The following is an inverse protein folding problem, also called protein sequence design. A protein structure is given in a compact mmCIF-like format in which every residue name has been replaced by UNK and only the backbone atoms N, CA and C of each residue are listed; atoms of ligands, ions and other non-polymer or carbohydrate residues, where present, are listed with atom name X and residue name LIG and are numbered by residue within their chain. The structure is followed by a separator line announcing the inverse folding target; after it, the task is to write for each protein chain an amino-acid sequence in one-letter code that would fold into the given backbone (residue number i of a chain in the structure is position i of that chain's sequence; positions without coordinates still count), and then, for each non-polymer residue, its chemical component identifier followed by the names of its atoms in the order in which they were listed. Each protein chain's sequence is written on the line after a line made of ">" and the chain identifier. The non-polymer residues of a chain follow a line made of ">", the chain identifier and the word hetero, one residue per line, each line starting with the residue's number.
data_IF_078279152594
#
_entry.id   IF_078279152594
#
_cell.length_a   1.000
_cell.length_b   1.000
_cell.length_c   1.000
_cell.angle_alpha   90.00
_cell.angle_beta   90.00
_cell.angle_gamma   90.00
#
_symmetry.space_group_name_H-M   'P 1'
#
loop_
_entity.id
_entity.type
_entity.pdbx_description
1 polymer ?
#
# COMPACT_ATOMS: atom_id res chain seq x y z
N UNK A 1 -5.63 6.62 -9.52
CA UNK A 1 -5.13 6.53 -8.68
C UNK A 1 -4.26 8.22 -8.16
N UNK A 2 -3.44 8.74 -8.99
CA UNK A 2 -2.96 10.15 -7.88
C UNK A 2 -3.65 11.45 -7.92
N UNK A 3 -5.00 11.29 -8.64
CA UNK A 3 -6.07 11.80 -8.10
C UNK A 3 -7.12 11.86 -7.50
N UNK A 4 -6.98 10.62 -7.03
CA UNK A 4 -7.31 10.11 -5.96
C UNK A 4 -7.26 10.39 -4.34
N UNK A 5 -5.54 10.19 -4.43
CA UNK A 5 -4.51 10.64 -3.40
C UNK A 5 -4.57 11.81 -3.29
N UNK A 6 -4.63 12.90 -4.30
CA UNK A 6 -4.56 14.03 -3.90
C UNK A 6 -5.86 14.62 -3.38
N UNK A 7 -6.82 14.19 -3.73
CA UNK A 7 -8.31 14.73 -2.99
C UNK A 7 -8.00 14.65 -1.60
N UNK A 8 -7.87 12.87 -1.24
CA UNK A 8 -7.93 12.49 0.20
C UNK A 8 -6.78 13.21 0.85
N UNK A 9 -5.35 13.77 0.39
CA UNK A 9 -4.43 14.40 0.97
C UNK A 9 -4.90 15.95 1.46
N UNK A 10 -5.27 16.52 0.42
CA UNK A 10 -6.20 17.81 0.70
C UNK A 10 -7.35 17.87 1.98
N UNK A 11 -7.97 16.46 1.64
CA UNK A 11 -9.09 16.42 2.95
C UNK A 11 -8.50 16.14 3.65
N UNK A 12 -7.27 16.14 3.91
CA UNK A 12 -6.55 15.64 5.41
C UNK A 12 -6.77 13.75 5.91
N UNK A 13 -7.33 13.00 4.60
CA UNK A 13 -8.04 11.72 5.07
C UNK A 13 -7.07 10.43 4.19
N UNK A 14 -5.95 10.79 3.78
CA UNK A 14 -5.22 10.04 2.97
C UNK A 14 -5.11 8.60 3.76
N UNK A 15 -5.24 8.45 5.42
CA UNK A 15 -5.23 7.06 5.61
C UNK A 15 -6.49 6.33 5.23
N UNK A 16 -7.51 7.33 5.37
CA UNK A 16 -8.18 6.12 5.53
C UNK A 16 -8.89 5.17 3.91
N UNK A 17 -8.08 6.49 2.90
CA UNK A 17 -8.25 5.97 1.23
C UNK A 17 -7.29 4.91 1.52
N UNK A 18 -5.62 4.96 1.78
CA UNK A 18 -5.00 3.67 1.52
C UNK A 18 -5.42 2.97 2.46
N UNK A 19 -6.31 2.74 3.90
CA UNK A 19 -6.46 1.57 4.26
C UNK A 19 -7.50 1.15 3.62
N UNK A 20 -8.66 1.53 2.74
CA UNK A 20 -9.82 0.77 1.75
C UNK A 20 -9.06 0.51 0.98
N UNK A 21 -7.84 0.46 0.41
CA UNK A 21 -6.87 -0.04 -0.80
C UNK A 21 -6.27 -0.88 -0.32
N UNK A 22 -5.71 -1.35 0.99
CA UNK A 22 -4.92 -2.17 1.25
C UNK A 22 -5.31 -3.66 1.31
N UNK A 23 -4.88 -4.51 0.20
CA UNK A 23 -5.38 -5.95 0.29
C UNK A 23 -4.80 -6.05 -0.85
N UNK A 24 -4.94 -7.86 -1.15
CA UNK A 24 -4.51 -8.57 -2.27
C UNK A 24 -4.11 -8.02 -3.50
N UNK A 25 -5.33 -7.00 -3.75
CA UNK A 25 -5.08 -6.25 -5.12
C UNK A 25 -5.12 -5.07 -4.98
N UNK A 26 -4.14 -4.73 -3.74
CA UNK A 26 -3.50 -3.31 -4.27
C UNK A 26 -2.15 -2.92 -5.04
N UNK A 27 -2.35 -1.75 -5.55
CA UNK A 27 -1.24 -1.17 -5.76
C UNK A 27 0.23 -1.43 -5.39
N UNK A 28 1.50 -2.01 -5.36
CA UNK A 28 2.53 -2.25 -4.25
C UNK A 28 2.83 -1.00 -3.69
N UNK A 29 2.51 -0.86 -2.23
CA UNK A 29 2.78 0.73 -1.85
C UNK A 29 3.87 2.02 -2.31
N UNK A 30 5.02 1.27 -2.67
CA UNK A 30 6.32 2.41 -3.27
C UNK A 30 6.15 2.77 -4.39
N UNK A 31 4.54 2.37 -5.69
CA UNK A 31 4.57 2.97 -6.37
C UNK A 31 3.49 3.47 -6.28
N UNK A 32 2.74 3.97 -5.39
CA UNK A 32 1.67 5.17 -4.97
C UNK A 32 2.68 6.84 -4.34
N UNK A 33 3.20 7.89 -5.33
CA UNK A 33 3.42 8.59 -5.23
C UNK A 33 3.29 9.63 -3.86
N UNK A 34 1.67 9.48 -3.19
CA UNK A 34 1.53 10.40 -2.08
C UNK A 34 1.33 9.68 -1.42
N UNK A 35 1.80 8.07 -0.96
CA UNK A 35 1.75 7.05 0.10
C UNK A 35 1.79 7.97 1.34
N UNK A 36 3.12 8.44 1.43
CA UNK A 36 3.64 9.07 2.67
C UNK A 36 2.54 10.15 3.60
N UNK A 37 1.89 10.50 2.83
CA UNK A 37 0.59 11.36 3.67
C UNK A 37 -0.17 11.01 4.33
N UNK A 38 0.12 9.63 4.58
CA UNK A 38 -1.08 8.75 5.34
C UNK A 38 -0.97 9.21 6.62
N UNK A 39 0.71 9.50 7.04
CA UNK A 39 0.84 9.73 8.51
C UNK A 39 0.44 11.52 8.61
N UNK A 40 0.48 12.13 7.82
CA UNK A 40 -0.14 13.80 7.91
C UNK A 40 -1.14 13.51 8.28
N UNK A 41 -2.20 12.97 7.30
CA UNK A 41 -3.39 12.55 7.55
C UNK A 41 -3.88 12.24 9.43
N UNK A 42 -3.12 11.48 9.80
CA UNK A 42 -3.27 11.04 11.52
C UNK A 42 -3.02 12.28 12.29
N UNK A 43 -2.00 12.84 12.05
CA UNK A 43 -0.91 14.60 12.52
C UNK A 43 -2.05 14.94 13.09
N UNK A 44 -3.05 15.71 11.72
CA UNK A 44 -3.77 16.67 11.17
C UNK A 44 -5.23 16.40 11.99
N UNK A 45 -5.69 15.18 12.02
CA UNK A 45 -6.41 14.48 12.84
C UNK A 45 -6.60 14.85 14.07
N UNK A 46 -5.38 14.44 15.11
CA UNK A 46 -4.97 14.31 16.26
C UNK A 46 -5.05 16.22 16.91
N UNK A 47 -4.39 17.05 15.81
CA UNK A 47 -4.36 18.37 15.59
C UNK A 47 -5.98 18.78 15.74
N UNK A 48 -7.07 18.54 15.07
CA UNK A 48 -8.36 19.29 15.08
C UNK A 48 -8.76 18.76 16.53
N UNK A 49 -8.72 17.84 17.28
CA UNK A 49 -9.15 17.27 18.20
C UNK A 49 -8.49 17.80 19.57
N UNK A 50 -7.21 17.88 19.54
CA UNK A 50 -6.16 18.60 20.63
C UNK A 50 -6.26 19.78 20.98
N UNK A 51 -6.29 20.61 20.54
CA UNK A 51 -7.17 21.91 20.69
C UNK A 51 -8.49 21.99 21.58
N UNK A 52 -9.75 21.34 21.40
CA UNK A 52 -10.89 21.16 22.57
C UNK A 52 -10.30 20.51 23.60
N UNK A 53 -9.31 19.49 23.63
CA UNK A 53 -8.76 18.54 24.35
C UNK A 53 -7.93 19.62 25.56
N UNK A 54 -7.14 20.76 24.94
CA UNK A 54 -6.16 21.99 25.61
C UNK A 54 -7.71 22.84 26.12
N UNK A 55 -8.64 23.31 25.86
CA UNK A 55 -9.82 24.26 26.04
C UNK A 55 -10.22 23.48 27.57
N UNK A 56 -10.66 22.42 27.36
CA UNK A 56 -11.07 21.52 28.69
C UNK A 56 -10.46 21.42 29.30
N UNK A 57 -8.87 20.99 29.14
CA UNK A 57 -7.82 20.24 29.82
C UNK A 57 -7.30 21.87 30.86
N UNK A 58 -6.49 23.22 30.29
CA UNK A 58 -5.66 24.06 30.83
C UNK A 58 -6.68 24.29 32.01
N UNK A 59 -7.36 24.14 32.67
CA UNK A 59 -8.31 24.27 33.66
C UNK A 59 -7.69 22.99 34.81
N UNK A 60 -7.59 22.01 34.31
CA UNK A 60 -7.68 20.75 35.46
C UNK A 60 -6.17 20.17 34.62
N UNK A 61 -5.21 20.11 35.32
CA UNK A 61 -3.67 19.41 34.68
C UNK A 61 -3.99 17.71 35.48
N UNK A 62 -4.35 17.43 36.24
CA UNK A 62 -4.12 16.02 36.55
C UNK A 62 -5.05 15.41 35.87
N UNK A 63 -6.80 15.70 36.12
CA UNK A 63 -7.39 15.18 34.97
C UNK A 63 -7.24 14.37 33.46
N UNK A 64 -6.09 15.86 32.55
CA UNK A 64 -5.43 15.81 31.11
C UNK A 64 -4.58 14.91 31.26
N UNK A 65 -3.93 14.66 32.27
CA UNK A 65 -2.63 13.77 32.40
C UNK A 65 -3.57 12.38 32.67
N UNK A 66 -4.45 11.82 33.61
CA UNK A 66 -5.25 10.86 33.29
C UNK A 66 -5.67 10.18 31.97
N UNK A 67 -6.48 11.40 31.72
CA UNK A 67 -7.04 10.92 29.51
C UNK A 67 -6.20 10.91 29.10
N UNK A 68 -4.72 11.87 28.70
CA UNK A 68 -3.52 11.45 28.01
C UNK A 68 -2.95 9.94 28.65
N UNK A 69 -2.99 9.23 29.91
CA UNK A 69 -2.44 7.94 29.74
C UNK A 69 -3.28 6.88 29.67
N UNK A 70 -4.70 6.92 30.01
CA UNK A 70 -5.84 6.49 29.13
C UNK A 70 -5.98 6.08 27.52
N UNK A 71 -5.50 7.26 27.00
CA UNK A 71 -5.47 7.01 25.34
C UNK A 71 -4.29 6.59 25.26
N UNK A 72 -2.83 6.73 25.69
CA UNK A 72 -1.71 6.40 25.26
C UNK A 72 -1.27 4.65 25.40
N UNK A 73 -2.10 4.60 26.86
CA UNK A 73 -2.16 2.52 26.90
C UNK A 73 -2.92 1.90 26.27
N UNK A 74 -4.40 2.60 26.27
CA UNK A 74 -5.54 2.11 25.79
C UNK A 74 -5.38 1.90 23.84
N UNK A 75 -4.85 2.95 23.06
CA UNK A 75 -4.22 3.13 21.84
C UNK A 75 -3.22 2.07 21.60
N UNK A 76 -2.15 2.08 22.46
CA UNK A 76 -1.38 1.35 22.37
C UNK A 76 -2.00 -0.03 22.25
N UNK A 77 -2.31 -0.75 23.41
CA UNK A 77 -2.99 -2.23 23.69
C UNK A 77 -3.38 -2.69 22.38
N UNK A 78 -4.44 -2.01 22.20
CA UNK A 78 -5.53 -1.88 20.58
C UNK A 78 -4.54 -1.86 19.69
N UNK A 79 -3.79 -1.03 19.35
CA UNK A 79 -2.94 -0.99 17.93
C UNK A 79 -2.05 -2.30 17.97
N UNK A 80 -1.35 -2.96 19.22
CA UNK A 80 -0.68 -4.54 19.52
C UNK A 80 -1.31 -5.21 18.70
N UNK A 81 -2.74 -5.43 19.64
CA UNK A 81 -3.88 -6.21 19.51
C UNK A 81 -4.65 -6.18 18.14
N UNK A 82 -4.47 -5.17 17.18
CA UNK A 82 -4.98 -4.74 15.52
C UNK A 82 -3.91 -5.26 14.44
N UNK A 83 -2.33 -5.36 15.30
CA UNK A 83 -2.02 -5.73 13.87
C UNK A 83 -1.73 -7.36 14.00
N UNK A 84 -2.01 -8.23 15.09
CA UNK A 84 -2.01 -9.69 14.93
C UNK A 84 -3.30 -9.68 13.63
N UNK A 85 -4.14 -9.29 14.11
CA UNK A 85 -5.83 -9.57 13.26
C UNK A 85 -5.86 -8.89 11.48
N UNK A 86 -4.86 -7.61 12.00
CA UNK A 86 -5.00 -6.97 10.60
C UNK A 86 -3.69 -5.77 10.12
N UNK A 87 -2.99 -6.12 10.24
CA UNK A 87 -2.04 -4.77 10.22
C UNK A 87 -2.25 -3.48 8.73
N UNK A 88 -2.54 -3.62 8.36
CA UNK A 88 -2.98 -2.57 7.61
C UNK A 88 -3.95 -1.44 8.09
N UNK A 89 -4.83 -2.11 8.70
CA UNK A 89 -6.13 -1.44 10.25
C UNK A 89 -4.96 -1.23 10.70
N UNK A 90 -4.02 -1.57 11.46
CA UNK A 90 -3.19 -1.32 12.77
C UNK A 90 -2.03 0.08 12.18
N UNK A 91 -1.80 -0.14 10.79
CA UNK A 91 -0.62 0.73 10.32
C UNK A 91 -1.46 2.57 10.03
N UNK A 92 -3.21 2.01 9.10
CA UNK A 92 -3.47 3.72 8.48
C UNK A 92 -4.56 4.45 9.83
N UNK A 93 -5.12 3.45 10.20
CA UNK A 93 -6.10 3.96 11.00
C UNK A 93 -5.95 4.47 12.63
N UNK A 94 -6.26 5.97 12.96
CA UNK A 94 -5.60 7.12 13.86
C UNK A 94 -5.74 5.95 15.43
N UNK A 95 -7.09 5.46 15.92
CA UNK A 95 -7.02 4.80 16.92
C UNK A 95 -6.06 3.84 17.61
N UNK A 96 -5.07 3.18 16.70
CA UNK A 96 -4.23 2.69 16.78
C UNK A 96 -2.86 3.32 16.47
N UNK A 97 -2.59 4.49 16.58
CA UNK A 97 -1.61 5.07 16.72
C UNK A 97 -1.43 6.31 16.55
N UNK A 98 -2.76 7.03 17.35
CA UNK A 98 -2.76 8.01 18.13
C UNK A 98 -1.62 7.89 19.53
N UNK A 99 -1.74 7.03 20.06
CA UNK A 99 -0.57 6.77 21.50
C UNK A 99 0.56 7.07 21.56
N UNK A 100 1.19 7.41 20.28
CA UNK A 100 2.61 8.13 20.03
C UNK A 100 2.65 9.61 19.83
N UNK A 101 1.32 10.02 19.40
CA UNK A 101 1.31 11.75 19.93
C UNK A 101 0.76 12.15 21.46
N UNK A 102 -0.14 10.94 21.65
CA UNK A 102 -0.46 11.23 23.11
C UNK A 102 0.65 11.34 24.12
N UNK A 103 1.78 10.31 23.84
CA UNK A 103 2.63 10.14 24.17
C UNK A 103 3.95 11.10 24.70
N UNK A 104 3.75 11.82 23.48
CA UNK A 104 4.66 13.52 23.11
C UNK A 104 3.85 14.03 24.12
N UNK A 105 2.25 14.57 24.40
CA UNK A 105 1.81 15.80 24.92
C UNK A 105 1.52 15.00 26.20
N UNK A 106 1.82 13.67 26.79
CA UNK A 106 2.07 13.43 28.02
C UNK A 106 3.01 14.11 28.71
N UNK A 107 4.54 13.66 28.30
CA UNK A 107 5.94 14.19 28.91
C UNK A 107 5.42 15.67 28.48
N UNK A 108 4.83 16.42 27.86
CA UNK A 108 4.79 17.77 27.76
C UNK A 108 3.89 18.34 29.18
N UNK A 109 2.70 17.94 29.44
CA UNK A 109 1.97 18.04 30.16
C UNK A 109 2.66 17.71 31.59
N UNK A 110 2.89 16.64 31.87
CA UNK A 110 4.39 16.10 33.15
C UNK A 110 5.01 17.26 33.58
N UNK A 111 5.97 17.76 32.35
CA UNK A 111 6.84 18.82 32.52
C UNK A 111 8.09 18.05 32.96
N UNK A 112 8.92 18.65 33.41
CA UNK A 112 10.47 18.42 33.83
C UNK A 112 10.00 17.80 35.28
N UNK A 113 10.15 16.00 35.68
CA UNK A 113 10.46 15.62 36.52
C UNK A 113 11.65 15.79 37.02
N UNK A 114 11.54 15.92 38.71
CA UNK A 114 13.03 15.87 39.10
C UNK A 114 13.92 14.67 38.92
N UNK A 115 15.11 14.66 38.15
CA UNK A 115 15.75 13.62 37.57
C UNK A 115 17.14 14.32 37.89
N UNK A 116 18.70 13.75 38.06
CA UNK A 116 19.81 13.94 38.13
C UNK A 116 20.23 13.87 37.26
N UNK A 117 21.56 14.86 36.96
CA UNK A 117 22.11 15.00 35.19
C UNK A 117 22.19 13.87 34.79
N UNK A 118 22.89 13.06 35.52
CA UNK A 118 23.24 11.22 35.44
C UNK A 118 22.21 10.58 34.47
N UNK A 119 21.01 10.65 35.05
CA UNK A 119 20.06 10.16 34.53
C UNK A 119 19.31 10.57 33.19
N UNK A 120 18.98 12.19 33.31
CA UNK A 120 18.99 12.79 32.02
C UNK A 120 19.71 12.27 31.02
N UNK A 121 21.26 12.46 31.04
CA UNK A 121 22.05 12.09 30.07
C UNK A 121 22.78 10.46 30.01
N UNK A 122 21.84 9.62 30.18
CA UNK A 122 21.92 8.03 30.33
C UNK A 122 20.52 7.96 29.28
N UNK A 123 20.03 8.59 29.62
CA UNK A 123 18.30 8.50 29.10
C UNK A 123 18.32 8.66 27.80
N UNK A 124 19.07 10.03 27.56
CA UNK A 124 19.31 10.71 25.97
C UNK A 124 20.20 9.62 25.50
N UNK A 125 21.21 9.45 26.10
CA UNK A 125 22.32 8.13 24.95
C UNK A 125 21.32 6.99 24.34
N UNK A 126 20.38 6.45 25.82
CA UNK A 126 20.30 5.35 25.59
C UNK A 126 19.03 5.28 24.37
N UNK A 127 17.93 6.60 24.51
CA UNK A 127 17.21 7.04 23.79
C UNK A 127 17.81 7.37 22.16
N UNK A 128 18.93 7.58 21.92
CA UNK A 128 19.46 7.91 20.87
C UNK A 128 19.97 6.48 20.34
N UNK A 129 20.29 5.40 20.94
CA UNK A 129 20.85 4.15 20.76
C UNK A 129 19.88 3.18 20.27
N UNK A 130 18.80 3.69 21.13
CA UNK A 130 17.40 2.98 21.13
C UNK A 130 16.80 3.41 19.88
N UNK A 131 17.01 4.54 19.07
CA UNK A 131 16.48 5.05 17.92
C UNK A 131 17.24 4.50 16.76
N UNK A 132 18.35 4.75 17.29
CA UNK A 132 19.44 4.06 15.81
C UNK A 132 19.53 2.24 15.86
N UNK A 133 19.16 2.06 17.08
CA UNK A 133 18.67 0.00 16.81
C UNK A 133 17.79 0.18 16.19
N UNK A 134 16.54 0.52 16.21
CA UNK A 134 14.86 0.35 15.69
C UNK A 134 15.83 0.48 14.04
N UNK A 135 15.99 1.62 13.30
CA UNK A 135 16.87 1.77 11.92
C UNK A 135 17.01 0.16 11.21
N UNK A 136 17.87 -0.36 12.38
CA UNK A 136 18.66 -1.32 11.73
C UNK A 136 17.81 -2.94 11.76
N UNK A 137 16.76 -2.86 13.21
CA UNK A 137 16.08 -3.61 13.44
C UNK A 137 15.05 -4.36 12.77
N UNK A 138 14.20 -2.98 12.02
CA UNK A 138 12.98 -2.98 11.61
C UNK A 138 13.25 -3.66 9.80
N UNK A 139 12.84 -4.26 9.59
CA UNK A 139 12.94 -4.96 7.98
C UNK A 139 11.64 -4.81 7.50
N UNK A 140 11.21 -4.82 6.13
CA UNK A 140 10.02 -4.31 5.22
C UNK A 140 8.97 -5.93 5.77
N UNK A 141 9.64 -7.17 6.13
CA UNK A 141 8.81 -8.07 6.48
C UNK A 141 8.22 -7.94 8.42
N UNK A 142 9.10 -7.11 8.95
CA UNK A 142 8.34 -6.99 9.98
C UNK A 142 7.03 -6.58 10.25
N UNK A 143 6.61 -7.12 11.01
CA UNK A 143 4.69 -6.84 11.81
C UNK A 143 4.84 -5.45 12.24
N UNK A 144 4.85 -4.58 11.24
CA UNK A 144 4.75 -2.86 11.87
C UNK A 144 3.25 -2.80 12.08
N UNK A 145 2.90 -1.83 12.75
CA UNK A 145 3.54 -1.15 14.05
C UNK A 145 3.90 -1.84 15.63
N UNK A 146 2.33 -3.29 15.60
CA UNK A 146 2.26 -3.90 16.68
C UNK A 146 3.46 -3.49 17.97
N UNK A 147 4.00 -4.31 18.87
CA UNK A 147 4.44 -4.09 19.92
C UNK A 147 5.78 -3.09 19.52
N UNK A 148 6.25 -3.50 18.27
CA UNK A 148 7.67 -3.45 18.12
C UNK A 148 7.82 -1.55 18.14
N UNK A 149 6.44 -0.84 17.53
CA UNK A 149 6.58 0.25 17.60
C UNK A 149 6.73 1.35 18.93
N UNK A 150 6.99 0.74 20.10
CA UNK A 150 7.04 1.11 21.18
C UNK A 150 8.03 1.10 21.55
N UNK A 151 9.40 0.33 20.69
CA UNK A 151 10.98 0.61 20.74
C UNK A 151 11.34 2.70 20.32
N UNK A 152 11.36 2.42 18.96
CA UNK A 152 11.90 4.29 18.72
C UNK A 152 11.01 5.29 19.33
N UNK A 153 9.71 4.93 19.07
CA UNK A 153 9.05 5.71 20.03
C UNK A 153 9.11 6.11 21.46
N UNK A 154 9.28 5.32 22.47
CA UNK A 154 9.86 5.31 23.83
C UNK A 154 11.13 6.01 23.89
N UNK A 155 12.14 5.49 23.24
CA UNK A 155 13.47 6.15 22.73
C UNK A 155 13.76 7.72 22.32
N UNK A 156 12.57 8.32 21.65
CA UNK A 156 12.18 9.06 21.57
C UNK A 156 11.81 10.43 22.49
N UNK A 157 10.65 9.64 23.33
CA UNK A 157 10.35 9.63 24.62
C UNK A 157 11.37 10.42 25.65
N UNK A 158 12.25 9.54 25.31
CA UNK A 158 13.70 9.37 26.78
C UNK A 158 14.16 10.28 26.16
N UNK A 159 14.69 10.34 24.49
CA UNK A 159 15.41 11.95 23.99
C UNK A 159 14.92 13.20 24.37
N UNK A 160 13.47 13.36 24.13
CA UNK A 160 12.57 14.39 24.26
C UNK A 160 12.67 15.04 25.84
N UNK A 161 12.29 14.05 27.02
CA UNK A 161 12.25 13.58 28.19
C UNK A 161 13.36 14.48 29.04
N UNK A 162 15.00 13.96 28.09
CA UNK A 162 15.92 14.60 28.81
C UNK A 162 16.62 15.34 28.90
N UNK A 163 16.03 16.65 28.25
CA UNK A 163 16.09 17.57 27.57
C UNK A 163 17.38 18.51 27.25
N UNK A 164 17.51 19.76 27.24
CA UNK A 164 18.29 20.02 26.49
C UNK A 164 19.86 20.07 27.26
N UNK A 165 19.89 20.25 28.39
CA UNK A 165 21.38 20.10 29.12
C UNK A 165 21.77 18.46 29.12
N UNK A 166 21.89 18.34 28.65
CA UNK A 166 22.44 17.03 28.54
C UNK A 166 23.99 16.65 27.02
N UNK A 167 24.48 16.67 27.31
CA UNK A 167 25.74 16.49 26.55
C UNK A 167 25.44 16.20 25.09
N UNK A 168 24.73 14.57 25.02
CA UNK A 168 24.24 14.41 23.62
C UNK A 168 23.32 15.75 23.03
N UNK A 169 22.42 16.28 23.70
CA UNK A 169 21.33 17.11 23.69
C UNK A 169 22.38 18.41 22.76
N UNK A 170 23.31 19.08 23.46
CA UNK A 170 23.93 20.12 23.56
C UNK A 170 24.93 20.15 22.53
N UNK A 171 25.82 18.70 21.98
CA UNK A 171 26.81 18.83 21.52
C UNK A 171 26.02 18.00 19.26
N UNK A 172 25.33 17.09 20.24
CA UNK A 172 25.33 16.66 18.85
C UNK A 172 23.54 17.04 18.37
N UNK A 173 22.89 16.98 18.80
CA UNK A 173 21.22 17.34 18.59
C UNK A 173 21.08 18.64 18.29
N UNK A 174 21.66 19.65 18.97
CA UNK A 174 21.97 21.01 18.70
C UNK A 174 23.12 21.56 17.83
N UNK A 175 23.85 20.49 17.38
CA UNK A 175 24.41 21.62 16.06
C UNK A 175 23.63 21.81 15.10
N UNK A 176 24.76 22.86 14.17
CA UNK A 176 23.64 23.69 13.42
C UNK A 176 22.97 23.09 11.88
N UNK A 177 24.05 21.74 12.08
CA UNK A 177 23.61 20.94 10.92
C UNK A 177 22.25 20.16 11.16
N UNK A 178 22.38 19.43 12.59
CA UNK A 178 21.80 18.62 12.41
C UNK A 178 19.87 19.83 12.66
N UNK A 179 20.23 20.73 13.46
CA UNK A 179 18.83 21.96 13.70
C UNK A 179 18.40 22.13 12.40
N UNK A 180 19.31 22.19 11.22
CA UNK A 180 18.79 23.11 9.72
C UNK A 180 17.97 21.57 9.10
N UNK A 181 18.13 20.29 9.14
CA UNK A 181 17.92 19.22 8.77
C UNK A 181 16.31 19.52 9.24
N UNK A 182 16.39 19.18 10.91
CA UNK A 182 14.89 19.59 11.25
C UNK A 182 14.13 20.55 11.15
N UNK A 183 14.90 21.96 10.57
CA UNK A 183 14.24 22.75 10.10
C UNK A 183 13.42 22.78 8.50
N UNK A 184 14.08 21.96 7.82
CA UNK A 184 13.82 21.37 6.61
C UNK A 184 12.77 19.61 6.21
N UNK A 185 12.77 19.41 7.57
CA UNK A 185 12.27 18.05 7.70
C UNK A 185 10.91 18.21 7.21
N UNK A 186 9.99 18.78 7.00
CA UNK A 186 8.86 18.81 6.34
C UNK A 186 8.65 19.11 5.15
N UNK A 187 9.20 19.64 4.49
CA UNK A 187 9.52 20.04 2.68
C UNK A 187 10.11 18.65 2.58
N UNK A 188 11.75 18.00 3.35
CA UNK A 188 12.15 17.16 3.19
C UNK A 188 11.12 15.54 2.94
N UNK A 189 10.44 15.69 4.03
CA UNK A 189 9.21 14.54 3.80
C UNK A 189 8.39 15.04 2.58
N UNK A 190 7.67 16.09 2.17
CA UNK A 190 7.31 15.98 1.10
C UNK A 190 7.81 15.34 0.34
N UNK A 191 8.78 15.96 -0.67
CA UNK A 191 9.79 15.50 -1.86
C UNK A 191 10.50 14.15 -1.77
N UNK A 192 10.60 13.75 -0.68
CA UNK A 192 11.60 12.50 -0.87
C UNK A 192 10.62 11.28 -1.46
N UNK A 193 9.99 11.39 -0.89
CA UNK A 193 8.52 9.96 -1.12
C UNK A 193 8.43 10.06 -2.97
N UNK A 194 7.52 11.25 -3.17
CA UNK A 194 7.23 11.38 -4.90
C UNK A 194 8.36 11.23 -5.93
N UNK A 195 9.52 11.84 -5.55
CA UNK A 195 10.62 11.34 -6.60
C UNK A 195 11.16 9.60 -6.49
N UNK A 196 11.10 9.45 -4.88
CA UNK A 196 11.76 8.05 -5.03
C UNK A 196 10.33 6.86 -5.39
N UNK A 197 9.41 7.42 -5.50
CA UNK A 197 8.20 6.74 -5.86
C UNK A 197 7.90 6.74 -7.19
N UNK A 198 7.82 7.51 -8.07
CA UNK A 198 8.14 8.08 -9.44
C UNK A 198 9.27 7.35 -10.17
N UNK A 199 10.26 7.18 -9.90
CA UNK A 199 11.59 6.98 -10.68
C UNK A 199 11.33 5.69 -10.49
N UNK A 200 10.57 4.69 -9.11
CA UNK A 200 10.33 3.42 -9.26
C UNK A 200 9.30 2.62 -9.98
N UNK A 201 8.47 3.59 -10.29
CA UNK A 201 6.84 3.62 -11.08
C UNK A 201 7.80 3.57 -13.15
N UNK A 202 8.37 4.09 -13.09
CA UNK A 202 9.52 4.14 -14.30
C UNK A 202 10.55 2.67 -14.63
N UNK A 203 10.66 2.07 -13.32
CA UNK A 203 11.46 0.84 -13.49
C UNK A 203 12.75 1.11 -13.30
N UNK A 204 13.24 2.88 -12.49
CA UNK A 204 14.59 3.58 -12.54
C UNK A 204 14.54 3.11 -11.34
N UNK A 205 15.22 2.50 -10.76
CA UNK A 205 15.58 1.94 -9.41
C UNK A 205 17.47 1.45 -9.47
N UNK A 206 17.98 1.82 -8.45
CA UNK A 206 19.34 1.48 -8.25
C UNK A 206 20.05 2.48 -6.75
N UNK A 207 20.91 1.59 -5.80
CA UNK A 207 21.37 2.67 -5.31
C UNK A 207 21.62 3.93 -5.43
N UNK A 208 23.18 4.13 -6.48
CA UNK A 208 23.13 5.24 -6.96
C UNK A 208 22.05 6.62 -7.39
N UNK A 209 20.78 5.75 -8.00
CA UNK A 209 19.62 6.64 -7.99
C UNK A 209 19.22 7.07 -6.75
N UNK A 210 19.17 6.20 -6.11
CA UNK A 210 18.45 6.09 -4.71
C UNK A 210 18.90 7.38 -4.46
N UNK A 211 20.46 7.25 -4.60
CA UNK A 211 21.39 8.30 -3.65
C UNK A 211 21.06 9.71 -3.77
N UNK A 212 21.07 9.53 -5.66
CA UNK A 212 20.99 11.30 -5.91
C UNK A 212 19.11 11.89 -6.16
N UNK A 213 18.52 10.68 -5.71
CA UNK A 213 16.92 11.30 -5.59
C UNK A 213 17.01 11.84 -4.21
N UNK A 214 17.70 11.35 -3.47
CA UNK A 214 17.86 12.10 -1.99
C UNK A 214 18.27 13.08 -1.82
N UNK A 215 19.50 13.35 -2.36
CA UNK A 215 20.42 14.87 -2.55
C UNK A 215 19.43 15.72 -3.15
N UNK A 216 18.68 15.35 -4.24
CA UNK A 216 17.94 16.39 -4.72
C UNK A 216 16.32 16.29 -4.04
N UNK A 217 15.99 15.91 -2.99
CA UNK A 217 15.12 15.66 -2.14
C UNK A 217 15.40 17.12 -1.06
N UNK A 218 16.98 17.42 -0.73
CA UNK A 218 17.41 17.77 0.36
C UNK A 218 17.23 19.14 -0.61
N UNK A 219 17.72 19.31 -1.29
CA UNK A 219 18.02 20.59 -2.45
C UNK A 219 16.77 20.99 -2.47
N UNK A 220 15.45 20.28 -2.68
CA UNK A 220 14.05 20.94 -2.94
C UNK A 220 13.70 21.22 -1.68
N UNK A 221 13.91 20.33 -0.80
CA UNK A 221 13.41 20.52 0.59
C UNK A 221 14.26 21.96 1.08
N UNK A 222 15.29 22.39 1.12
CA UNK A 222 16.16 23.56 1.32
C UNK A 222 15.64 24.61 0.97
N UNK A 223 15.43 24.72 -0.72
CA UNK A 223 14.89 25.69 -1.76
C UNK A 223 12.97 25.97 -0.77
N UNK A 224 12.50 24.89 -1.01
CA UNK A 224 11.08 25.07 -0.18
C UNK A 224 10.93 26.03 0.99
N UNK A 225 12.03 25.45 2.06
CA UNK A 225 12.01 26.25 2.95
C UNK A 225 12.50 27.55 3.26
N UNK A 226 13.41 28.05 2.47
CA UNK A 226 14.39 29.46 2.22
C UNK A 226 13.26 30.25 1.30
N UNK A 227 12.57 30.06 0.67
CA UNK A 227 12.36 30.42 -0.66
C UNK A 227 10.45 30.69 -0.62
N UNK A 228 9.68 29.55 0.46
CA UNK A 228 8.32 29.22 0.64
C UNK A 228 8.17 29.74 2.13
N UNK A 229 8.61 28.76 3.08
CA UNK A 229 8.55 28.38 3.90
C UNK A 229 8.77 29.85 5.37
N UNK A 230 9.98 30.24 4.69
CA UNK A 230 10.63 31.79 5.65
C UNK A 230 9.58 32.80 5.50
N UNK A 231 9.53 33.04 4.28
CA UNK A 231 8.98 34.52 3.43
C UNK A 231 6.81 34.27 4.21
N UNK A 232 6.27 32.98 4.16
CA UNK A 232 4.67 32.69 4.85
C UNK A 232 4.73 32.84 5.70
N UNK A 233 6.20 32.62 6.90
CA UNK A 233 6.02 32.53 8.40
C UNK A 233 5.99 34.08 8.77
N UNK A 234 6.44 35.10 7.87
CA UNK A 234 6.51 36.40 8.43
C UNK A 234 5.67 37.14 8.43
N UNK A 235 4.30 36.20 7.97
CA UNK A 235 2.67 36.80 7.10
C UNK A 235 2.02 36.85 8.34
N UNK A 236 1.06 37.65 8.31
CA UNK A 236 -0.31 37.37 9.55
C UNK A 236 -0.94 36.36 9.03
N UNK A 237 -1.59 35.65 9.70
CA UNK A 237 -2.38 34.53 9.79
C UNK A 237 -3.51 34.77 9.15
N UNK A 238 -4.06 35.97 8.64
CA UNK A 238 -5.59 36.42 8.40
C UNK A 238 -4.86 36.68 6.30
N UNK A 239 -3.72 36.89 5.99
CA UNK A 239 -3.14 37.06 4.72
C UNK A 239 -2.55 35.89 4.36
N UNK A 240 -2.50 34.80 4.91
CA UNK A 240 -1.66 33.43 4.55
C UNK A 240 -3.26 32.36 4.46
N UNK A 241 -3.91 32.53 5.75
CA UNK A 241 -5.31 31.53 5.52
C UNK A 241 -6.16 31.55 4.13
N UNK A 242 -6.50 32.40 3.96
CA UNK A 242 -7.27 32.41 2.70
C UNK A 242 -6.73 32.30 1.18
N UNK A 243 -5.54 32.23 1.01
CA UNK A 243 -5.06 31.99 -0.11
C UNK A 243 -4.51 30.65 0.13
N UNK A 244 -4.06 30.26 1.64
CA UNK A 244 -4.02 28.57 1.26
C UNK A 244 -4.97 27.75 0.97
N UNK A 245 -6.62 28.03 1.92
CA UNK A 245 -7.60 27.55 1.59
C UNK A 245 -8.32 27.60 0.37
N UNK A 246 -7.63 28.49 -0.29
CA UNK A 246 -8.00 28.83 -2.31
C UNK A 246 -7.07 27.68 -2.55
N UNK A 247 -5.37 27.43 -2.29
CA UNK A 247 -4.96 26.63 -3.11
C UNK A 247 -5.02 25.33 -2.45
N UNK A 248 -5.61 24.51 -1.61
CA UNK A 248 -5.84 23.50 -1.24
C UNK A 248 -7.47 22.48 -1.94
N UNK A 249 -8.03 24.28 -1.88
CA UNK A 249 -9.34 23.78 -2.68
C UNK A 249 -9.17 23.54 -4.32
N UNK A 250 -8.69 24.69 -4.47
CA UNK A 250 -8.22 24.18 -6.02
C UNK A 250 -7.25 23.26 -6.60
N UNK A 251 -6.62 22.66 -6.07
CA UNK A 251 -5.79 21.80 -5.97
C UNK A 251 -7.03 20.28 -5.89
N UNK A 252 -7.65 20.24 -5.04
CA UNK A 252 -8.75 19.13 -4.72
C UNK A 252 -9.93 19.10 -6.22
N UNK A 253 -10.22 20.21 -6.31
CA UNK A 253 -10.96 21.05 -7.20
C UNK A 253 -10.54 20.28 -8.64
N UNK A 254 -9.08 20.22 -9.01
CA UNK A 254 -8.48 20.03 -10.16
C UNK A 254 -8.17 18.56 -9.98
N UNK A 255 -7.78 17.96 -9.25
CA UNK A 255 -7.73 16.29 -8.84
C UNK A 255 -9.03 15.93 -8.75
N UNK A 256 -10.07 16.52 -8.04
CA UNK A 256 -11.90 15.74 -8.58
C UNK A 256 -12.18 15.42 -10.02
N UNK A 257 -11.38 16.97 -10.94
CA UNK A 257 -12.18 16.58 -12.15
C UNK A 257 -11.34 15.86 -12.80
N UNK A 258 -9.72 15.75 -12.49
CA UNK A 258 -8.96 14.58 -13.31
C UNK A 258 -9.81 13.28 -12.78
N UNK A 259 -10.48 12.88 -11.81
CA UNK A 259 -10.77 11.62 -11.13
C UNK A 259 -11.99 11.49 -11.76
N UNK A 260 -13.06 12.30 -11.97
CA UNK A 260 -14.18 12.14 -12.86
C UNK A 260 -14.34 12.13 -14.13
N UNK A 261 -13.02 12.63 -14.80
CA UNK A 261 -13.14 12.90 -15.91
C UNK A 261 -12.27 11.40 -16.66
N UNK A 262 -11.90 10.44 -15.41
CA UNK A 262 -11.03 9.65 -16.27
C UNK A 262 -10.15 9.55 -16.60
N UNK A 263 -9.26 10.78 -16.35
CA UNK A 263 -7.74 10.85 -15.82
C UNK A 263 -7.66 11.82 -17.67
N UNK A 264 -6.53 11.68 -17.69
CA UNK A 264 -5.86 12.78 -19.46
C UNK A 264 -5.68 11.32 -20.44
N UNK A 265 -6.67 11.16 -20.88
CA UNK A 265 -7.13 10.33 -22.24
C UNK A 265 -5.67 10.25 -23.15
N UNK A 266 -4.88 11.14 -23.06
CA UNK A 266 -3.95 10.92 -24.30
C UNK A 266 -2.95 9.73 -24.20
N UNK A 267 -2.85 9.43 -22.80
CA UNK A 267 -1.90 7.99 -22.48
C UNK A 267 -2.53 6.98 -23.07
N UNK A 268 -3.60 6.80 -23.75
CA UNK A 268 -4.11 5.46 -24.66
C UNK A 268 -3.75 5.76 -26.21
N UNK A 269 -3.61 7.46 -26.70
CA UNK A 269 -3.78 7.53 -28.05
C UNK A 269 -2.48 7.15 -28.84
N UNK A 270 -1.71 6.66 -28.14
CA UNK A 270 -0.11 6.51 -29.13
C UNK A 270 0.40 5.30 -29.51
N UNK A 271 -0.12 3.80 -29.03
CA UNK A 271 -0.39 2.64 -29.35
C UNK A 271 -1.58 2.25 -29.78
N UNK A 272 -1.64 1.26 -31.01
CA UNK A 272 -2.57 0.79 -31.89
C UNK A 272 -3.61 0.00 -30.53
N UNK A 273 -4.12 0.91 -29.72
CA UNK A 273 -4.50 0.54 -28.50
C UNK A 273 -6.06 1.32 -28.56
N UNK A 274 -6.87 1.79 -29.27
CA UNK A 274 -7.94 2.43 -29.39
C UNK A 274 -9.05 1.14 -29.15
N UNK A 275 -8.76 -0.01 -29.61
CA UNK A 275 -9.27 -1.29 -28.81
C UNK A 275 -9.44 -1.41 -27.06
N UNK A 276 -8.44 -1.69 -26.75
CA UNK A 276 -8.45 -2.13 -25.62
C UNK A 276 -8.46 -0.91 -24.44
N UNK A 277 -8.26 0.24 -24.72
CA UNK A 277 -8.72 1.38 -23.98
C UNK A 277 -10.00 2.05 -24.53
N UNK A 278 -10.70 1.55 -25.15
CA UNK A 278 -12.06 1.82 -25.75
C UNK A 278 -13.13 0.52 -25.22
N UNK A 279 -12.60 -0.91 -24.69
CA UNK A 279 -12.70 -1.62 -24.03
C UNK A 279 -12.88 -1.68 -23.00
N UNK A 280 -11.86 -1.41 -21.97
CA UNK A 280 -11.22 -1.07 -20.87
C UNK A 280 -12.49 0.24 -20.29
N UNK A 281 -12.36 0.93 -20.79
CA UNK A 281 -13.13 2.58 -20.30
C UNK A 281 -14.99 1.93 -20.58
N UNK A 282 -15.33 1.28 -21.22
CA UNK A 282 -16.78 1.13 -21.32
C UNK A 282 -16.87 -0.31 -20.45
N UNK A 283 -15.82 -1.17 -19.81
CA UNK A 283 -16.57 -2.26 -19.11
C UNK A 283 -16.46 -1.99 -17.92
N UNK A 284 -18.05 -2.29 -17.84
CA UNK A 284 -18.07 -2.20 -16.02
C UNK A 284 -17.66 -3.82 -15.57
N UNK A 285 -16.59 -3.78 -14.93
CA UNK A 285 -16.40 -5.02 -14.72
C UNK A 285 -16.50 -5.22 -13.13
N UNK A 286 -17.54 -6.14 -13.26
CA UNK A 286 -17.57 -7.15 -11.81
C UNK A 286 -16.68 -8.07 -11.36
N UNK A 287 -15.96 -8.48 -10.30
CA UNK A 287 -15.11 -9.27 -10.50
C UNK A 287 -15.43 -11.08 -9.58
N UNK A 288 -17.29 -10.73 -9.00
CA UNK A 288 -17.37 -12.01 -8.94
C UNK A 288 -18.49 -12.74 -10.11
N UNK A 289 -19.02 -11.69 -10.66
CA UNK A 289 -19.83 -12.05 -11.99
C UNK A 289 -19.30 -12.30 -12.80
N UNK A 290 -18.37 -11.49 -13.43
CA UNK A 290 -17.84 -11.51 -14.91
C UNK A 290 -16.76 -12.72 -14.89
N UNK A 291 -16.02 -13.00 -13.78
CA UNK A 291 -15.09 -14.47 -13.89
C UNK A 291 -15.69 -15.59 -13.35
N UNK A 292 -17.19 -15.06 -13.07
CA UNK A 292 -18.05 -16.02 -13.01
C UNK A 292 -17.33 -17.21 -11.53
N UNK A 293 -17.34 -16.50 -10.65
CA UNK A 293 -16.53 -17.32 -9.02
C UNK A 293 -18.17 -18.22 -8.76
N UNK A 294 -17.52 -19.30 -7.79
CA UNK A 294 -18.77 -20.44 -7.67
C UNK A 294 -19.21 -21.28 -8.91
N UNK A 295 -19.11 -20.30 -9.59
CA UNK A 295 -20.01 -21.57 -11.36
C UNK A 295 -18.68 -22.16 -12.04
N UNK A 296 -17.60 -20.94 -12.49
CA UNK A 296 -17.11 -21.53 -13.31
C UNK A 296 -15.55 -21.37 -12.75
N UNK A 297 -15.29 -20.42 -12.13
CA UNK A 297 -13.89 -20.26 -11.23
C UNK A 297 -14.23 -20.91 -9.74
N UNK A 298 -13.91 -22.24 -9.86
CA UNK A 298 -13.71 -23.43 -8.28
C UNK A 298 -13.10 -22.19 -7.44
N UNK A 299 -13.69 -22.28 -6.28
CA UNK A 299 -13.24 -21.70 -5.41
C UNK A 299 -13.43 -22.37 -3.68
N UNK A 300 -12.76 -22.18 -2.45
CA UNK A 300 -13.31 -22.81 -1.24
C UNK A 300 -13.34 -24.70 -1.47
N UNK A 301 -14.28 -25.49 -0.99
CA UNK A 301 -14.39 -26.83 -1.12
C UNK A 301 -15.30 -27.35 -2.28
N UNK A 302 -15.21 -26.10 -3.22
CA UNK A 302 -16.39 -26.71 -4.47
C UNK A 302 -15.05 -27.60 -5.21
N UNK A 303 -15.71 -28.31 -6.35
CA UNK A 303 -14.58 -29.38 -7.43
C UNK A 303 -15.50 -29.34 -8.31
N UNK A 304 -15.32 -30.32 -9.39
CA UNK A 304 -15.76 -29.93 -10.90
C UNK A 304 -16.80 -30.51 -11.08
N UNK A 305 -17.27 -31.38 -10.09
CA UNK A 305 -19.09 -31.86 -9.87
C UNK A 305 -19.57 -30.58 -10.06
N UNK A 306 -19.26 -29.32 -9.11
CA UNK A 306 -20.08 -28.56 -8.84
C UNK A 306 -20.41 -27.09 -9.89
N UNK A 307 -19.06 -27.30 -11.02
CA UNK A 307 -19.13 -27.04 -12.11
C UNK A 307 -20.62 -26.27 -12.93
N UNK A 308 -20.82 -25.34 -13.14
CA UNK A 308 -22.01 -25.15 -14.26
C UNK A 308 -22.08 -26.04 -15.20
N UNK A 309 -22.98 -26.16 -15.92
CA UNK A 309 -22.85 -26.68 -17.61
C UNK A 309 -22.60 -25.85 -18.73
N UNK A 310 -22.69 -24.36 -18.25
CA UNK A 310 -22.05 -23.38 -19.52
C UNK A 310 -20.93 -23.49 -19.00
N UNK A 311 -20.13 -23.98 -17.96
CA UNK A 311 -18.38 -23.65 -18.40
C UNK A 311 -17.56 -24.64 -19.26
N UNK A 312 -18.18 -25.91 -19.24
CA UNK A 312 -17.50 -27.07 -20.22
C UNK A 312 -18.17 -26.70 -21.62
N UNK A 313 -19.25 -26.37 -21.62
CA UNK A 313 -20.26 -26.82 -22.46
C UNK A 313 -21.25 -28.23 -22.47
N UNK A 314 -21.95 -28.94 -22.91
CA UNK A 314 -21.87 -30.08 -22.65
C UNK A 314 -21.59 -31.25 -24.34
N UNK A 315 -21.22 -30.42 -25.48
CA UNK A 315 -21.03 -31.34 -26.61
C UNK A 315 -19.47 -31.01 -26.76
N UNK A 316 -18.67 -31.76 -27.77
CA UNK A 316 -17.53 -31.33 -28.30
C UNK A 316 -17.03 -30.35 -28.88
N UNK A 317 -16.21 -29.22 -28.58
CA UNK A 317 -16.39 -28.03 -29.48
C UNK A 317 -14.93 -27.89 -30.33
N UNK A 318 -14.93 -28.37 -31.14
CA UNK A 318 -13.34 -28.31 -32.25
C UNK A 318 -13.53 -26.34 -32.36
N UNK A 319 -14.11 -25.61 -32.92
CA UNK A 319 -13.74 -24.45 -33.08
C UNK A 319 -13.43 -22.96 -31.42
N UNK A 320 -13.67 -24.60 -30.32
CA UNK A 320 -13.91 -23.55 -29.13
C UNK A 320 -12.27 -23.64 -28.59
N UNK A 321 -12.33 -22.36 -27.28
CA UNK A 321 -11.16 -22.03 -26.89
C UNK A 321 -11.72 -22.23 -25.24
N UNK A 322 -10.46 -22.84 -24.64
CA UNK A 322 -10.66 -23.31 -23.52
C UNK A 322 -9.64 -22.80 -22.45
N UNK A 323 -9.78 -21.86 -21.89
CA UNK A 323 -9.12 -21.17 -20.29
C UNK A 323 -9.13 -21.99 -19.10
N UNK A 324 -7.95 -22.28 -19.14
CA UNK A 324 -7.18 -22.96 -18.02
C UNK A 324 -6.03 -22.25 -17.14
N UNK A 325 -6.37 -22.06 -16.21
CA UNK A 325 -4.81 -22.29 -14.60
C UNK A 325 -6.19 -21.63 -13.58
N UNK A 326 -5.41 -20.29 -12.97
CA UNK A 326 -5.98 -19.53 -11.55
C UNK A 326 -7.69 -18.96 -11.90
N UNK A 327 -7.92 -17.91 -11.08
CA UNK A 327 -8.62 -17.03 -10.80
C UNK A 327 -7.96 -15.75 -11.86
N UNK A 328 -7.17 -15.34 -12.19
CA UNK A 328 -6.21 -14.61 -12.72
C UNK A 328 -6.64 -15.12 -14.92
N UNK A 329 -6.12 -16.38 -14.76
CA UNK A 329 -6.82 -17.28 -16.12
C UNK A 329 -8.48 -16.75 -16.47
N UNK A 330 -9.32 -17.14 -15.06
CA UNK A 330 -10.40 -16.57 -15.12
C UNK A 330 -11.04 -15.36 -16.16
N UNK A 331 -10.05 -14.08 -15.28
CA UNK A 331 -10.37 -12.64 -16.12
C UNK A 331 -9.90 -12.71 -17.30
N UNK A 332 -9.99 -13.37 -18.33
CA UNK A 332 -9.77 -13.84 -19.45
C UNK A 332 -10.90 -13.96 -20.22
N UNK A 333 -12.06 -14.74 -19.66
CA UNK A 333 -13.26 -14.97 -20.36
C UNK A 333 -13.91 -13.93 -20.35
N UNK A 334 -14.79 -12.42 -19.88
CA UNK A 334 -15.26 -11.38 -20.47
C UNK A 334 -14.80 -10.86 -21.58
N UNK A 335 -13.18 -10.88 -21.74
CA UNK A 335 -12.51 -10.24 -22.37
C UNK A 335 -12.93 -10.96 -24.10
N UNK A 336 -12.47 -12.54 -23.53
CA UNK A 336 -12.47 -13.35 -24.73
C UNK A 336 -14.22 -13.39 -24.99
N UNK A 337 -15.10 -13.51 -24.46
CA UNK A 337 -16.90 -14.34 -25.49
C UNK A 337 -16.84 -12.26 -25.63
N UNK A 338 -16.09 -11.39 -25.37
CA UNK A 338 -16.67 -9.79 -26.37
C UNK A 338 -16.13 -9.73 -27.63
N UNK A 339 -14.69 -10.37 -27.80
CA UNK A 339 -14.10 -10.20 -28.57
C UNK A 339 -14.02 -11.67 -29.98
N UNK A 340 -14.72 -12.80 -28.94
CA UNK A 340 -14.69 -13.75 -30.19
C UNK A 340 -16.48 -13.99 -29.61
N UNK A 341 -17.73 -13.51 -30.12
CA UNK A 341 -18.65 -13.46 -29.65
C UNK A 341 -19.33 -15.05 -30.57
N UNK A 342 -19.00 -15.37 -31.37
CA UNK A 342 -19.18 -16.50 -32.50
C UNK A 342 -18.36 -18.07 -32.25
N UNK A 343 -17.41 -17.47 -31.14
CA UNK A 343 -16.71 -18.58 -30.12
C UNK A 343 -17.23 -18.86 -28.92
N UNK A 344 -17.29 -20.45 -28.78
CA UNK A 344 -17.57 -21.25 -27.65
C UNK A 344 -16.07 -21.36 -26.50
N UNK A 345 -16.63 -20.26 -26.01
CA UNK A 345 -15.32 -19.94 -24.49
C UNK A 345 -15.53 -21.11 -23.63
N UNK A 346 -14.51 -22.14 -23.23
CA UNK A 346 -14.97 -22.99 -22.09
C UNK A 346 -13.89 -22.14 -21.21
N UNK A 347 -14.38 -22.95 -19.63
CA UNK A 347 -13.85 -22.25 -18.60
C UNK A 347 -13.22 -23.59 -17.40
N UNK A 348 -11.83 -23.40 -17.44
CA UNK A 348 -11.18 -24.77 -16.44
C UNK A 348 -10.35 -24.06 -15.65
N UNK A 349 -11.32 -23.40 -14.31
CA UNK A 349 -10.25 -22.40 -13.51
C UNK A 349 -10.87 -22.45 -12.47
N UNK A 350 -9.74 -22.31 -11.21
CA UNK A 350 -9.95 -21.84 -10.09
C UNK A 350 -9.18 -21.41 -9.19
N UNK A 351 -9.46 -20.58 -8.49
CA UNK A 351 -8.99 -19.36 -7.32
C UNK A 351 -7.57 -19.88 -6.61
N UNK A 352 -6.51 -19.26 -6.99
CA UNK A 352 -5.28 -19.58 -6.41
C UNK A 352 -4.84 -21.02 -7.04
N UNK A 353 -5.32 -21.91 -8.24
CA UNK A 353 -4.58 -23.10 -8.38
C UNK A 353 -3.71 -22.98 -10.12
N UNK A 354 -2.68 -22.73 -10.01
CA UNK A 354 -2.43 -22.96 -11.21
C UNK A 354 -2.18 -24.11 -11.96
N UNK A 355 -1.49 -24.36 -13.23
CA UNK A 355 -1.62 -25.62 -13.42
C UNK A 355 -0.44 -26.66 -12.93
N UNK A 356 -1.02 -28.06 -13.01
CA UNK A 356 -0.38 -29.04 -12.03
C UNK A 356 0.65 -28.82 -10.36
N UNK A 357 0.39 -29.52 -9.53
CA UNK A 357 0.82 -29.52 -8.42
C UNK A 357 0.54 -28.21 -7.77
N UNK A 358 0.37 -28.30 -6.77
CA UNK A 358 -0.36 -27.76 -5.51
C UNK A 358 -1.31 -28.29 -4.28
N UNK A 359 -1.99 -28.06 -3.88
CA UNK A 359 -3.14 -28.58 -2.97
C UNK A 359 -3.86 -29.74 -3.56
N UNK A 360 -4.23 -30.96 -2.98
CA UNK A 360 -5.06 -32.02 -3.25
C UNK A 360 -6.45 -31.52 -4.25
N UNK A 361 -6.75 -30.51 -3.77
CA UNK A 361 -8.25 -29.55 -4.61
C UNK A 361 -7.65 -29.17 -5.83
N UNK A 362 -6.36 -28.40 -6.14
CA UNK A 362 -5.81 -27.92 -7.51
C UNK A 362 -5.18 -29.32 -8.14
N UNK A 363 -4.92 -30.19 -7.80
CA UNK A 363 -4.69 -31.60 -8.23
C UNK A 363 -6.08 -32.28 -8.93
N UNK A 364 -6.67 -32.34 -8.09
CA UNK A 364 -8.30 -32.99 -8.76
C UNK A 364 -8.62 -32.00 -9.48
N UNK A 365 -8.88 -30.76 -10.22
CA UNK A 365 -9.49 -30.23 -10.76
C UNK A 365 -8.81 -29.65 -12.25
N UNK A 366 -7.22 -29.81 -11.44
CA UNK A 366 -6.09 -29.86 -12.73
C UNK A 366 -6.85 -31.00 -13.77
N UNK A 367 -6.58 -32.54 -13.38
CA UNK A 367 -7.06 -33.70 -13.93
C UNK A 367 -8.60 -33.76 -14.71
N UNK A 368 -9.40 -32.59 -13.59
CA UNK A 368 -10.89 -32.28 -14.86
C UNK A 368 -10.76 -31.38 -15.84
N UNK A 369 -9.48 -30.09 -15.95
CA UNK A 369 -9.40 -29.33 -16.73
C UNK A 369 -8.74 -30.41 -17.69
N UNK A 370 -7.72 -31.14 -17.73
CA UNK A 370 -7.17 -32.35 -19.08
C UNK A 370 -8.34 -33.41 -19.40
N UNK A 371 -9.28 -33.92 -18.53
CA UNK A 371 -10.27 -34.45 -18.99
C UNK A 371 -11.26 -33.97 -19.75
N UNK A 372 -11.19 -32.64 -19.47
CA UNK A 372 -12.17 -31.37 -20.71
C UNK A 372 -11.45 -31.23 -21.60
N UNK A 373 -10.02 -31.32 -21.85
CA UNK A 373 -9.44 -30.68 -23.07
C UNK A 373 -9.91 -32.15 -23.73
N UNK A 374 -9.59 -33.22 -23.60
CA UNK A 374 -9.80 -34.42 -24.24
C UNK A 374 -11.27 -34.96 -25.03
N UNK A 375 -12.05 -34.46 -24.28
CA UNK A 375 -13.67 -34.69 -23.95
C UNK A 375 -14.13 -33.64 -25.03
N UNK A 376 -13.94 -32.69 -24.77
CA UNK A 376 -14.45 -31.12 -25.82
C UNK A 376 -13.47 -30.97 -27.20
N UNK A 377 -12.42 -31.57 -26.70
CA UNK A 377 -11.49 -31.37 -27.78
C UNK A 377 -11.21 -29.57 -28.55
N UNK A 378 -11.12 -28.49 -27.91
CA UNK A 378 -10.83 -27.21 -28.01
C UNK A 378 -9.94 -27.38 -28.92
N UNK A 379 -10.37 -26.03 -30.32
CA UNK A 379 -9.14 -25.70 -31.09
C UNK A 379 -8.25 -25.05 -30.40
N UNK A 380 -8.07 -24.38 -29.43
CA UNK A 380 -7.12 -23.40 -28.72
C UNK A 380 -7.56 -23.46 -27.17
N UNK A 381 -6.28 -23.84 -26.88
CA UNK A 381 -6.13 -24.04 -24.91
C UNK A 381 -4.81 -22.66 -24.77
N UNK A 382 -5.51 -21.93 -23.70
CA UNK A 382 -4.99 -20.84 -23.08
C UNK A 382 -4.55 -21.14 -21.82
N UNK A 383 -3.25 -21.52 -21.48
CA UNK A 383 -2.54 -21.66 -19.75
C UNK A 383 -2.02 -19.90 -19.45
N UNK A 384 -3.24 -19.90 -18.78
CA UNK A 384 -2.61 -18.86 -17.95
C UNK A 384 -3.04 -18.39 -16.22
N UNK A 385 -1.86 -17.91 -15.67
CA UNK A 385 -2.18 -17.96 -14.06
C UNK A 385 -1.48 -16.14 -13.78
N UNK A 386 -1.96 -16.08 -12.67
CA UNK A 386 -0.85 -14.93 -11.90
C UNK A 386 0.22 -15.64 -11.48
N UNK A 387 1.58 -15.55 -13.04
CA UNK A 387 2.73 -16.26 -12.20
C UNK A 387 3.53 -15.32 -11.63
N UNK A 388 3.74 -14.01 -11.35
CA UNK A 388 4.50 -13.23 -10.35
C UNK A 388 4.12 -13.42 -8.92
N UNK A 389 3.36 -14.25 -8.50
CA UNK A 389 2.44 -14.99 -7.69
C UNK A 389 3.08 -16.25 -7.01
N UNK A 390 3.52 -16.82 -7.68
CA UNK A 390 3.98 -17.97 -7.62
C UNK A 390 5.70 -18.44 -7.89
N UNK A 391 6.17 -17.33 -9.31
CA UNK A 391 7.49 -18.21 -9.13
C UNK A 391 8.07 -16.12 -8.82
N UNK A 392 9.39 -15.87 -8.87
CA UNK A 392 10.42 -15.12 -9.67
C UNK A 392 11.42 -16.07 -10.15
N UNK A 393 11.54 -16.81 -9.91
CA UNK A 393 12.37 -17.66 -10.73
C UNK A 393 11.45 -18.88 -11.85
N UNK A 394 12.27 -18.48 -12.97
CA UNK A 394 11.12 -19.61 -14.14
C UNK A 394 12.31 -19.95 -15.26
N UNK A 395 13.51 -20.80 -14.53
CA UNK A 395 14.77 -21.49 -15.13
C UNK A 395 13.60 -22.52 -15.31
N UNK A 396 14.85 -23.83 -16.05
CA UNK A 396 13.96 -24.54 -16.30
C UNK A 396 13.81 -26.10 -15.58
N UNK A 397 14.88 -25.71 -14.38
CA UNK A 397 14.79 -26.82 -12.78
C UNK A 397 14.28 -25.74 -11.72
N UNK A 398 13.69 -24.86 -12.05
CA UNK A 398 13.00 -24.16 -10.91
C UNK A 398 12.04 -25.32 -10.51
N UNK A 399 11.12 -24.85 -9.71
CA UNK A 399 9.82 -25.99 -9.11
C UNK A 399 8.78 -25.24 -10.10
N UNK A 400 8.39 -24.03 -10.38
CA UNK A 400 7.39 -23.67 -11.40
C UNK A 400 7.73 -23.96 -12.77
N UNK A 401 9.08 -23.94 -13.04
CA UNK A 401 9.94 -24.39 -14.28
C UNK A 401 9.31 -26.03 -14.92
N UNK A 402 9.69 -26.36 -13.80
CA UNK A 402 9.09 -28.08 -14.05
C UNK A 402 7.77 -28.13 -14.27
N UNK A 403 7.03 -27.64 -13.21
CA UNK A 403 5.30 -27.97 -13.56
C UNK A 403 4.86 -27.16 -14.85
N UNK A 404 5.87 -25.76 -15.37
CA UNK A 404 5.02 -25.87 -16.55
C UNK A 404 5.41 -27.34 -17.62
N UNK A 405 6.53 -27.38 -17.55
CA UNK A 405 7.09 -28.65 -18.13
C UNK A 405 6.63 -30.02 -18.08
N UNK A 406 5.87 -30.07 -17.21
CA UNK A 406 5.30 -31.04 -16.88
C UNK A 406 3.84 -30.77 -17.32
N UNK A 407 2.81 -29.64 -17.11
CA UNK A 407 1.61 -29.18 -17.79
C UNK A 407 1.55 -29.55 -19.20
N UNK A 408 2.87 -28.59 -20.32
CA UNK A 408 3.16 -28.88 -21.39
C UNK A 408 3.69 -31.12 -22.24
N UNK A 409 3.80 -31.47 -21.22
CA UNK A 409 4.11 -32.67 -21.17
C UNK A 409 2.69 -33.70 -21.57
N UNK A 410 2.05 -33.14 -20.35
CA UNK A 410 0.56 -33.86 -20.68
C UNK A 410 -0.44 -32.89 -21.78
N UNK A 411 -0.02 -32.32 -22.07
CA UNK A 411 -1.25 -31.91 -22.76
C UNK A 411 -0.75 -32.63 -24.88
N UNK A 412 0.64 -32.71 -24.50
CA UNK A 412 1.00 -33.08 -25.88
C UNK A 412 0.29 -34.51 -26.74
N UNK A 413 0.11 -35.38 -25.70
CA UNK A 413 -0.92 -36.63 -26.76
C UNK A 413 -1.96 -36.18 -26.93
N UNK A 414 -2.74 -34.97 -26.46
CA UNK A 414 -3.69 -35.09 -26.36
C UNK A 414 -4.22 -33.85 -28.05
N UNK A 415 -2.87 -34.09 -28.37
CA UNK A 415 -2.70 -32.95 -29.77
C UNK A 415 -4.01 -31.68 -30.24
N UNK A 416 -3.93 -30.93 -28.98
CA UNK A 416 -4.21 -29.31 -29.34
C UNK A 416 -4.15 -28.78 -30.08
N UNK A 417 -4.61 -27.78 -31.09
CA UNK A 417 -3.91 -27.70 -32.60
C UNK A 417 -2.72 -26.06 -32.12
N UNK A 418 -4.15 -25.58 -31.22
CA UNK A 418 -2.88 -24.32 -29.72
C UNK A 418 -3.17 -23.94 -29.37
N UNK A 419 -1.73 -23.77 -28.55
CA UNK A 419 -1.63 -23.62 -27.48
C UNK A 419 -0.68 -22.54 -27.00
N UNK A 420 -1.25 -21.71 -26.40
CA UNK A 420 -1.30 -19.68 -26.29
C UNK A 420 -0.93 -20.22 -24.45
#
# INVERSE_FOLDING_TARGET
>A
MLAKEAVAAALFVPNFLFWSEAGYFDTKAILKPLLHLWSLGIEEQFYLVWPLTLLFVARHRILTIGILLIVTVFSFALGVYMTRINVASAFYLPQFRIWELSLGALIACIGPLPASATIRSRASVLGLAGIALAMVLFKSDSRFPGYIAALPTLATAAVIWSGRDTLAARYVLSSNAVVYIGLISYPLYLWHWPLLSLARYRHIEGPLISAVLLIASFILAAATYELVEKRFRKLNIERTFRPLIIGMASTAAVAAVFFFSGGINYRYQKADQEDVASILSTMKYEYWTDVRIYSCCLRDDLGPQELAPECLGQNANPDGILVWGDSHAARLYPGLRRAFPDLTILQATRASCPFFGGSEKCNRDNAAALEAIETKRPQTVILFAAWVNYSEDWGPTSAYGMVLKNALAALKPLKVPNLI
#
